data_IF_411187363290
#
_entry.id   IF_411187363290
#
_cell.length_a   1.000
_cell.length_b   1.000
_cell.length_c   1.000
_cell.angle_alpha   90.00
_cell.angle_beta   90.00
_cell.angle_gamma   90.00
#
_symmetry.space_group_name_H-M   'P 1'
#
loop_
_entity.id
_entity.type
_entity.pdbx_description
1 polymer ?
#
# COMPACT_ATOMS: atom_id res chain seq x y z
N UNK A 1 52.67 2.95 30.90
CA UNK A 1 52.39 1.60 31.64
C UNK A 1 51.21 0.64 30.79
N UNK A 2 50.90 -0.62 30.05
CA UNK A 2 51.67 -0.97 30.10
C UNK A 2 51.21 -1.93 28.82
N UNK A 3 51.85 -2.48 27.43
CA UNK A 3 51.94 -2.63 26.04
C UNK A 3 52.53 -3.87 26.41
N UNK A 4 51.36 -5.10 26.13
CA UNK A 4 51.88 -6.67 26.10
C UNK A 4 50.87 -7.67 25.47
N UNK A 5 51.46 -8.36 24.67
CA UNK A 5 51.08 -10.12 24.21
C UNK A 5 49.93 -9.75 23.12
N UNK A 6 50.12 -10.35 22.21
CA UNK A 6 50.92 -11.74 21.52
C UNK A 6 50.87 -11.97 20.44
N UNK A 7 51.65 -12.27 19.08
CA UNK A 7 51.90 -13.15 18.51
C UNK A 7 51.33 -14.01 17.85
N UNK A 8 50.69 -14.27 16.65
CA UNK A 8 51.16 -14.47 15.27
C UNK A 8 51.98 -16.10 15.03
N UNK A 9 51.78 -16.58 13.81
CA UNK A 9 52.14 -17.76 13.22
C UNK A 9 50.98 -18.95 13.47
N UNK A 10 50.93 -20.03 12.25
CA UNK A 10 52.10 -20.08 11.02
C UNK A 10 50.88 -21.05 9.68
N UNK A 11 51.05 -20.36 8.40
CA UNK A 11 51.36 -21.79 7.47
C UNK A 11 50.18 -22.62 7.62
N UNK A 12 49.15 -22.45 6.48
CA UNK A 12 49.63 -22.65 4.83
C UNK A 12 50.27 -23.69 4.17
N UNK A 13 49.10 -24.62 3.18
CA UNK A 13 49.49 -24.91 2.03
C UNK A 13 48.22 -24.88 0.79
N UNK A 14 48.88 -24.44 -0.15
CA UNK A 14 48.46 -24.38 -1.13
C UNK A 14 48.06 -25.85 -1.77
N UNK A 15 47.66 -26.27 -3.40
CA UNK A 15 47.63 -26.88 -3.89
C UNK A 15 45.86 -27.47 -4.49
N UNK A 16 45.28 -26.62 -5.24
CA UNK A 16 45.16 -26.37 -6.85
C UNK A 16 44.83 -28.30 -7.67
N UNK A 17 43.18 -27.67 -7.88
CA UNK A 17 42.80 -28.45 -8.79
C UNK A 17 41.14 -27.64 -9.13
N UNK A 18 41.16 -26.80 -10.24
CA UNK A 18 40.43 -26.86 -11.41
C UNK A 18 39.22 -26.69 -11.51
N UNK A 19 38.88 -25.92 -12.20
CA UNK A 19 37.88 -25.40 -12.73
C UNK A 19 36.28 -26.60 -13.14
N UNK A 20 35.45 -25.86 -12.67
CA UNK A 20 34.26 -26.03 -12.88
C UNK A 20 33.20 -25.04 -13.23
N UNK A 21 32.01 -24.26 -13.68
CA UNK A 21 31.86 -22.99 -13.92
C UNK A 21 30.38 -22.83 -13.13
N UNK A 22 30.19 -21.37 -12.26
CA UNK A 22 28.96 -21.13 -11.34
C UNK A 22 28.22 -21.12 -12.13
N UNK A 23 27.09 -21.87 -11.82
CA UNK A 23 25.35 -21.17 -11.31
C UNK A 23 24.95 -19.71 -11.19
N UNK A 24 25.33 -18.59 -12.16
CA UNK A 24 24.33 -17.57 -12.29
C UNK A 24 24.45 -16.86 -11.23
N UNK A 25 25.08 -15.92 -11.22
CA UNK A 25 25.48 -14.24 -10.22
C UNK A 25 24.52 -13.52 -11.39
N UNK A 26 24.10 -13.67 -12.30
CA UNK A 26 23.68 -12.64 -13.48
C UNK A 26 21.95 -12.46 -13.24
N UNK A 27 21.49 -13.22 -12.47
CA UNK A 27 19.96 -12.87 -11.79
C UNK A 27 19.66 -11.79 -11.11
N UNK A 28 20.00 -11.42 -10.64
CA UNK A 28 19.70 -10.59 -9.46
C UNK A 28 20.94 -9.75 -10.10
N UNK A 29 21.74 -9.16 -11.22
CA UNK A 29 22.76 -7.78 -11.49
C UNK A 29 21.72 -7.87 -12.99
N UNK A 30 21.02 -8.29 -13.54
CA UNK A 30 20.03 -8.08 -14.29
C UNK A 30 18.48 -7.24 -13.95
N UNK A 31 18.36 -8.10 -12.89
CA UNK A 31 17.07 -7.73 -12.21
C UNK A 31 17.26 -6.12 -11.20
N UNK A 32 18.78 -5.90 -11.20
CA UNK A 32 19.17 -4.73 -10.41
C UNK A 32 19.38 -3.77 -11.86
N UNK A 33 20.18 -4.05 -12.61
CA UNK A 33 20.13 -3.15 -13.77
C UNK A 33 18.83 -2.31 -14.75
N UNK A 34 17.99 -3.63 -14.78
CA UNK A 34 16.39 -3.59 -14.90
C UNK A 34 15.78 -2.06 -13.71
N UNK A 35 15.89 -2.94 -12.55
CA UNK A 35 15.19 -1.41 -11.90
C UNK A 35 16.28 0.19 -11.99
N UNK A 36 17.74 -0.39 -12.34
CA UNK A 36 18.46 0.74 -12.03
C UNK A 36 18.33 1.62 -13.27
N UNK A 37 17.99 1.27 -14.29
CA UNK A 37 17.48 1.45 -15.73
C UNK A 37 16.16 2.03 -15.60
N UNK A 38 14.85 1.57 -14.54
CA UNK A 38 14.01 2.22 -14.21
C UNK A 38 14.13 3.73 -13.36
N UNK A 39 15.08 3.55 -12.46
CA UNK A 39 15.11 4.66 -11.75
C UNK A 39 16.36 5.82 -12.27
N UNK A 40 17.28 5.71 -13.10
CA UNK A 40 18.16 6.41 -13.77
C UNK A 40 16.76 7.26 -14.76
N UNK A 41 15.90 6.71 -15.22
CA UNK A 41 14.84 7.46 -16.34
C UNK A 41 13.54 7.82 -15.74
N UNK A 42 13.66 8.09 -14.12
CA UNK A 42 12.26 8.87 -13.81
C UNK A 42 13.09 10.35 -13.26
N UNK A 43 13.78 10.36 -13.72
CA UNK A 43 14.30 12.09 -13.67
C UNK A 43 13.87 13.26 -14.75
N UNK A 44 12.95 12.26 -15.81
CA UNK A 44 12.19 13.19 -16.71
C UNK A 44 10.97 12.72 -16.46
N UNK A 45 10.25 13.57 -15.96
CA UNK A 45 8.72 12.91 -15.54
C UNK A 45 7.88 13.46 -16.87
N UNK A 46 8.39 12.28 -17.40
CA UNK A 46 6.61 11.97 -18.23
C UNK A 46 6.63 10.83 -18.98
N UNK A 47 5.91 10.60 -17.74
CA UNK A 47 5.41 8.95 -18.31
C UNK A 47 5.05 8.32 -19.19
N UNK A 48 5.26 8.59 -20.69
CA UNK A 48 5.24 8.31 -21.86
C UNK A 48 5.99 7.74 -22.71
N UNK A 49 5.44 6.21 -22.85
CA UNK A 49 6.42 5.04 -23.50
C UNK A 49 6.30 5.41 -25.05
N UNK A 50 7.20 6.39 -25.66
CA UNK A 50 7.23 6.48 -26.84
C UNK A 50 7.33 5.29 -28.02
N UNK A 51 6.21 4.92 -28.86
CA UNK A 51 6.35 3.52 -29.97
C UNK A 51 8.07 3.17 -30.08
N UNK A 52 8.90 3.60 -30.17
CA UNK A 52 10.28 3.14 -30.60
C UNK A 52 10.96 2.80 -29.28
N UNK A 53 10.64 2.49 -27.96
CA UNK A 53 10.67 1.86 -26.87
C UNK A 53 10.31 0.24 -27.00
N UNK A 54 9.47 0.15 -27.54
CA UNK A 54 8.76 -1.36 -27.71
C UNK A 54 9.76 -2.18 -28.89
N UNK A 55 10.21 -1.15 -29.66
CA UNK A 55 10.77 -1.86 -31.11
C UNK A 55 12.58 -3.26 -30.91
N UNK A 56 12.79 -2.50 -29.74
CA UNK A 56 14.27 -2.93 -29.26
C UNK A 56 13.80 -4.57 -28.33
N UNK A 57 12.74 -4.56 -27.74
CA UNK A 57 12.32 -5.83 -27.24
C UNK A 57 11.77 -6.89 -28.18
N UNK A 58 10.75 -6.64 -29.35
CA UNK A 58 10.62 -7.79 -29.97
C UNK A 58 10.13 -7.28 -31.58
N UNK A 59 10.98 -8.62 -32.48
CA UNK A 59 10.82 -8.66 -33.79
C UNK A 59 9.44 -8.87 -34.13
N UNK A 60 8.87 -7.58 -33.81
CA UNK A 60 7.64 -7.27 -34.72
C UNK A 60 7.11 -6.68 -35.90
N UNK A 61 6.61 -6.72 -36.85
CA UNK A 61 6.55 -5.80 -37.94
C UNK A 61 5.66 -4.13 -37.59
N UNK A 62 6.54 -3.51 -38.00
CA UNK A 62 6.04 -2.02 -37.61
C UNK A 62 4.48 -1.69 -37.68
N UNK A 63 4.21 -1.86 -38.90
CA UNK A 63 3.03 -1.62 -39.44
C UNK A 63 1.73 -2.30 -38.31
N UNK A 64 2.14 -3.84 -37.65
CA UNK A 64 0.75 -3.96 -36.44
C UNK A 64 0.53 -2.98 -35.56
N UNK A 65 2.07 -2.24 -35.04
CA UNK A 65 1.81 -1.77 -33.72
C UNK A 65 1.37 -0.30 -34.14
N UNK A 66 1.70 0.24 -34.75
CA UNK A 66 1.16 1.48 -35.29
C UNK A 66 -0.39 1.61 -35.82
N UNK A 67 -0.63 0.70 -36.00
CA UNK A 67 -2.40 0.74 -36.17
C UNK A 67 -3.07 -0.21 -34.53
N UNK A 68 -2.08 -0.12 -33.49
CA UNK A 68 -2.60 -0.43 -32.50
C UNK A 68 -2.55 0.80 -31.78
N UNK A 69 -1.47 1.63 -31.76
CA UNK A 69 -1.39 3.05 -30.91
C UNK A 69 -2.19 4.26 -31.87
N UNK A 70 -2.51 4.05 -33.41
CA UNK A 70 -3.29 5.27 -33.85
C UNK A 70 -4.85 5.06 -33.20
N UNK A 71 -5.37 4.23 -32.60
CA UNK A 71 -6.53 3.66 -32.12
C UNK A 71 -6.64 4.31 -30.47
N UNK A 72 -4.80 4.36 -29.75
CA UNK A 72 -4.79 4.78 -28.16
C UNK A 72 -4.81 5.96 -28.25
N UNK A 73 -5.40 6.84 -29.14
CA UNK A 73 -5.27 8.83 -28.48
C UNK A 73 -6.99 8.85 -28.33
N UNK A 74 -7.44 7.71 -28.37
CA UNK A 74 -8.90 7.98 -28.45
C UNK A 74 -9.64 7.12 -27.64
N UNK A 75 -9.44 6.38 -27.34
CA UNK A 75 -10.54 5.37 -26.17
C UNK A 75 -9.59 4.22 -25.09
N UNK A 76 -9.48 5.17 -23.55
CA UNK A 76 -8.77 4.52 -22.50
C UNK A 76 -8.44 2.92 -22.50
N UNK A 77 -7.50 3.15 -21.31
CA UNK A 77 -6.90 1.62 -21.03
C UNK A 77 -7.82 0.29 -20.86
N UNK A 78 -8.90 0.61 -20.78
CA UNK A 78 -10.07 -1.16 -21.02
C UNK A 78 -9.83 -2.01 -22.13
N UNK A 79 -10.01 -0.70 -23.24
CA UNK A 79 -9.45 -1.30 -24.67
C UNK A 79 -8.30 -1.98 -24.94
N UNK A 80 -7.31 -1.24 -24.18
CA UNK A 80 -5.77 -1.85 -24.31
C UNK A 80 -6.02 -3.30 -23.58
N UNK A 81 -6.40 -3.75 -22.62
CA UNK A 81 -6.69 -5.03 -22.02
C UNK A 81 -7.34 -6.35 -22.82
N UNK A 82 -8.37 -5.82 -23.57
CA UNK A 82 -9.25 -6.51 -25.02
C UNK A 82 -8.55 -6.53 -25.83
N UNK A 83 -7.71 -5.42 -26.72
CA UNK A 83 -6.83 -5.26 -27.92
C UNK A 83 -5.55 -6.79 -27.38
N UNK A 84 -5.11 -6.50 -26.49
CA UNK A 84 -3.88 -7.09 -26.07
C UNK A 84 -4.24 -8.73 -25.67
N UNK A 85 -5.46 -8.71 -25.24
CA UNK A 85 -5.99 -10.38 -25.02
C UNK A 85 -6.51 -10.85 -26.88
N UNK A 86 -7.07 -10.51 -27.32
CA UNK A 86 -7.59 -10.58 -28.74
C UNK A 86 -6.14 -11.15 -29.67
N UNK A 87 -4.73 -10.00 -29.33
CA UNK A 87 -3.83 -10.23 -29.85
C UNK A 87 -2.75 -11.56 -29.68
N UNK A 88 -2.85 -11.86 -28.47
CA UNK A 88 -2.13 -12.88 -27.33
C UNK A 88 -3.32 -14.62 -27.90
N UNK A 89 -4.47 -13.59 -27.98
CA UNK A 89 -5.48 -15.42 -28.61
C UNK A 89 -4.98 -15.92 -30.12
N UNK A 90 -4.92 -14.61 -30.83
CA UNK A 90 -4.43 -14.90 -32.34
C UNK A 90 -2.82 -15.60 -32.30
N UNK A 91 -1.91 -15.17 -31.44
CA UNK A 91 -0.75 -16.16 -31.72
C UNK A 91 -1.15 -17.79 -31.42
N UNK A 92 -1.74 -17.77 -29.53
CA UNK A 92 -2.12 -19.01 -29.48
C UNK A 92 -2.75 -19.60 -30.64
N UNK A 93 -3.25 -19.49 -31.50
CA UNK A 93 -4.02 -19.99 -32.74
C UNK A 93 -2.93 -20.33 -33.68
N UNK A 94 -2.04 -19.39 -33.78
CA UNK A 94 -1.16 -19.53 -34.87
C UNK A 94 0.03 -21.22 -34.06
N UNK A 95 0.34 -20.82 -32.41
CA UNK A 95 1.18 -21.95 -32.15
C UNK A 95 0.51 -23.22 -32.36
N UNK A 96 -0.51 -23.10 -32.04
CA UNK A 96 -1.96 -24.50 -32.11
C UNK A 96 -1.45 -25.00 -33.72
N UNK A 97 -1.86 -24.00 -34.55
CA UNK A 97 -1.61 -24.70 -35.95
C UNK A 97 -0.52 -24.97 -36.14
N UNK A 98 0.44 -25.02 -35.84
CA UNK A 98 2.27 -24.98 -35.63
C UNK A 98 2.21 -26.65 -34.83
N UNK A 99 1.57 -26.29 -34.43
CA UNK A 99 1.68 -27.60 -32.84
C UNK A 99 0.89 -29.32 -33.78
N UNK A 100 -0.24 -28.40 -34.37
CA UNK A 100 -0.83 -29.24 -35.43
C UNK A 100 -0.09 -30.36 -36.10
N UNK A 101 0.68 -29.47 -37.03
CA UNK A 101 1.25 -29.54 -37.99
C UNK A 101 3.14 -30.33 -37.68
N UNK A 102 3.20 -30.55 -36.24
CA UNK A 102 4.46 -31.10 -36.23
C UNK A 102 3.78 -32.48 -35.74
N UNK A 103 2.73 -32.64 -35.33
CA UNK A 103 2.09 -34.24 -34.66
C UNK A 103 1.91 -35.33 -35.97
N UNK A 104 1.60 -34.81 -36.95
CA UNK A 104 1.20 -35.28 -38.29
C UNK A 104 2.09 -35.85 -39.40
N UNK A 105 3.38 -36.52 -38.42
CA UNK A 105 4.18 -37.56 -39.81
C UNK A 105 5.12 -38.64 -39.30
N UNK A 106 4.12 -39.15 -37.98
CA UNK A 106 4.70 -40.91 -37.98
C UNK A 106 4.07 -41.50 -38.55
N UNK A 107 4.48 -42.18 -39.90
CA UNK A 107 4.09 -42.92 -40.67
C UNK A 107 4.86 -44.60 -40.30
N UNK A 108 3.88 -45.27 -39.51
CA UNK A 108 3.85 -46.42 -39.33
C UNK A 108 3.84 -47.46 -40.38
N UNK A 109 5.46 -47.38 -40.72
CA UNK A 109 5.88 -48.85 -41.58
C UNK A 109 5.38 -49.83 -40.90
N UNK A 110 3.87 -50.11 -41.11
CA UNK A 110 3.68 -51.53 -40.93
C UNK A 110 3.47 -52.71 -41.86
N UNK A 111 4.87 -53.08 -41.71
CA UNK A 111 5.31 -54.07 -41.92
C UNK A 111 4.12 -55.97 -41.54
N UNK A 112 4.04 -56.80 -42.42
CA UNK A 112 3.17 -57.52 -42.12
C UNK A 112 4.07 -58.86 -41.10
N UNK A 113 2.97 -59.05 -40.58
CA UNK A 113 3.66 -60.02 -38.90
C UNK A 113 3.73 -61.71 -39.23
N UNK A 114 4.30 -62.39 -40.02
CA UNK A 114 4.71 -63.63 -39.85
C UNK A 114 3.55 -64.59 -38.71
N UNK A 115 2.75 -65.33 -38.98
CA UNK A 115 2.39 -65.63 -37.79
C UNK A 115 2.57 -66.84 -37.77
N UNK A 116 3.21 -67.07 -36.33
CA UNK A 116 4.11 -68.26 -35.98
C UNK A 116 3.47 -69.45 -34.29
N UNK A 117 2.11 -69.74 -34.56
CA UNK A 117 0.85 -69.94 -33.69
C UNK A 117 1.60 -70.86 -32.80
N UNK A 118 2.49 -71.54 -31.99
CA UNK A 118 3.36 -72.10 -31.43
C UNK A 118 3.61 -72.07 -30.29
N UNK A 119 5.07 -71.18 -30.24
CA UNK A 119 6.03 -71.25 -29.28
C UNK A 119 5.71 -69.51 -28.59
N UNK A 120 4.63 -68.62 -29.19
CA UNK A 120 4.24 -67.39 -28.54
C UNK A 120 3.22 -67.23 -27.15
N UNK A 121 3.04 -68.37 -26.65
CA UNK A 121 2.66 -68.61 -25.48
C UNK A 121 3.19 -68.40 -24.40
N UNK A 122 4.08 -69.25 -24.32
CA UNK A 122 5.41 -69.20 -23.16
C UNK A 122 6.14 -68.23 -23.17
N UNK A 123 6.77 -67.78 -24.63
CA UNK A 123 7.23 -66.26 -24.49
C UNK A 123 6.78 -65.40 -24.47
N UNK A 124 5.30 -65.23 -24.55
CA UNK A 124 4.36 -63.79 -23.91
C UNK A 124 4.49 -63.82 -22.25
N UNK A 125 4.00 -65.37 -22.12
CA UNK A 125 4.27 -65.03 -19.86
C UNK A 125 5.65 -64.24 -19.85
N UNK A 126 7.05 -64.53 -20.37
CA UNK A 126 8.07 -64.48 -20.47
C UNK A 126 8.01 -62.79 -20.38
N UNK A 127 7.80 -62.65 -21.43
CA UNK A 127 7.65 -61.34 -21.47
C UNK A 127 6.73 -60.09 -20.79
N UNK A 128 5.77 -60.70 -20.61
CA UNK A 128 4.21 -60.04 -19.10
C UNK A 128 5.07 -59.96 -17.88
N UNK A 129 5.89 -61.20 -17.26
CA UNK A 129 6.58 -61.29 -16.67
C UNK A 129 7.55 -60.74 -15.94
N UNK A 130 8.79 -60.65 -17.05
CA UNK A 130 9.58 -59.34 -17.20
C UNK A 130 9.24 -58.08 -17.56
N UNK A 131 7.92 -57.49 -17.92
CA UNK A 131 7.40 -56.47 -17.99
C UNK A 131 6.84 -55.40 -16.48
N UNK A 132 6.18 -57.11 -16.16
CA UNK A 132 5.08 -56.83 -14.93
C UNK A 132 6.45 -56.46 -14.30
N UNK A 133 7.72 -57.23 -13.68
CA UNK A 133 8.85 -56.87 -12.97
C UNK A 133 9.71 -55.32 -12.92
N UNK A 134 9.57 -55.17 -13.89
CA UNK A 134 10.02 -53.68 -14.44
C UNK A 134 8.51 -52.66 -14.29
N UNK A 135 7.72 -53.07 -13.98
CA UNK A 135 6.74 -52.25 -12.96
C UNK A 135 6.13 -51.35 -14.53
N UNK A 136 5.86 -52.12 -15.87
CA UNK A 136 5.63 -50.67 -16.88
C UNK A 136 4.03 -50.80 -17.03
N UNK A 137 3.44 -49.20 -17.21
CA UNK A 137 1.88 -49.23 -17.58
C UNK A 137 1.94 -49.48 -18.54
N UNK A 138 0.77 -50.67 -18.99
CA UNK A 138 -0.24 -51.07 -20.02
C UNK A 138 -0.29 -49.73 -21.27
N UNK A 139 0.66 -49.61 -22.13
CA UNK A 139 0.56 -48.44 -22.66
C UNK A 139 0.98 -49.18 -24.08
N UNK A 140 0.56 -47.96 -24.88
CA UNK A 140 1.17 -48.62 -26.08
C UNK A 140 2.65 -48.70 -26.69
N UNK A 141 3.49 -48.61 -25.94
CA UNK A 141 4.63 -48.73 -26.16
C UNK A 141 5.00 -49.88 -25.63
N UNK A 142 4.36 -50.75 -24.76
CA UNK A 142 4.54 -52.01 -24.95
C UNK A 142 4.03 -52.92 -25.99
N UNK A 143 3.46 -52.85 -26.72
CA UNK A 143 3.50 -53.15 -27.94
C UNK A 143 4.12 -53.35 -29.19
N UNK A 144 5.18 -52.47 -29.00
CA UNK A 144 6.18 -52.01 -30.09
C UNK A 144 7.62 -52.86 -29.33
N UNK A 145 7.83 -52.59 -27.76
CA UNK A 145 8.74 -53.25 -27.32
C UNK A 145 8.44 -54.82 -27.43
N UNK A 146 6.99 -55.55 -27.52
CA UNK A 146 6.77 -56.44 -27.65
C UNK A 146 7.07 -57.12 -29.21
N UNK A 147 6.43 -56.33 -30.56
CA UNK A 147 7.56 -57.02 -32.07
C UNK A 147 8.96 -56.61 -31.89
N UNK A 148 9.69 -56.10 -31.22
CA UNK A 148 11.01 -56.07 -31.03
C UNK A 148 11.37 -57.09 -30.61
N UNK A 149 10.63 -57.59 -29.25
CA UNK A 149 10.95 -59.10 -28.81
C UNK A 149 10.95 -59.83 -29.41
N UNK A 150 9.67 -60.39 -30.12
CA UNK A 150 10.06 -61.35 -31.09
C UNK A 150 10.59 -61.52 -32.18
N UNK A 151 10.99 -60.36 -33.12
CA UNK A 151 12.20 -59.90 -33.92
C UNK A 151 13.33 -60.48 -33.13
N UNK A 152 13.76 -60.22 -32.09
CA UNK A 152 14.78 -60.24 -31.98
C UNK A 152 15.46 -61.89 -31.11
N UNK A 153 14.23 -62.31 -31.32
CA UNK A 153 14.11 -63.98 -30.88
C UNK A 153 14.53 -65.03 -32.34
N UNK A 154 13.69 -64.16 -32.91
CA UNK A 154 13.81 -64.93 -34.34
C UNK A 154 15.61 -64.49 -35.30
N UNK A 155 15.67 -63.56 -35.41
CA UNK A 155 16.89 -63.08 -36.04
C UNK A 155 18.37 -63.43 -35.37
N UNK A 156 18.53 -62.92 -33.86
CA UNK A 156 19.83 -62.94 -33.34
C UNK A 156 19.27 -62.72 -31.57
N UNK A 157 18.96 -64.39 -31.42
CA UNK A 157 18.39 -64.69 -29.38
C UNK A 157 19.77 -64.07 -28.79
N UNK A 158 20.97 -63.80 -29.06
CA UNK A 158 21.88 -63.47 -28.52
C UNK A 158 21.72 -61.99 -27.78
N UNK A 159 21.05 -61.40 -28.32
CA UNK A 159 20.81 -59.82 -28.09
C UNK A 159 19.78 -59.54 -27.50
N UNK A 160 19.01 -60.28 -26.80
CA UNK A 160 17.95 -60.44 -25.75
C UNK A 160 18.18 -59.94 -24.66
N UNK A 161 18.85 -60.68 -24.37
CA UNK A 161 19.33 -60.40 -22.75
C UNK A 161 19.89 -58.24 -22.31
N UNK A 162 20.40 -57.71 -23.79
CA UNK A 162 20.74 -56.77 -23.65
C UNK A 162 19.69 -55.76 -23.61
N UNK A 163 18.71 -56.36 -24.22
CA UNK A 163 17.26 -55.55 -24.50
C UNK A 163 17.30 -55.47 -23.07
N UNK A 164 16.80 -56.55 -22.54
CA UNK A 164 16.73 -56.79 -21.35
C UNK A 164 16.82 -55.92 -20.05
N UNK A 165 18.28 -55.48 -20.03
CA UNK A 165 19.52 -54.82 -19.24
C UNK A 165 19.11 -53.43 -19.74
N UNK A 166 18.78 -52.96 -20.91
CA UNK A 166 18.94 -51.82 -21.69
C UNK A 166 17.43 -51.10 -21.16
N UNK A 167 16.28 -52.10 -21.09
CA UNK A 167 14.62 -51.83 -20.82
C UNK A 167 15.30 -51.53 -18.97
N UNK A 168 15.51 -52.33 -18.09
CA UNK A 168 15.91 -52.13 -16.90
C UNK A 168 16.44 -50.94 -16.64
N UNK A 169 17.61 -50.70 -17.16
CA UNK A 169 18.49 -49.58 -16.69
C UNK A 169 17.57 -48.29 -17.08
N UNK A 170 16.98 -48.03 -18.33
CA UNK A 170 16.00 -47.05 -18.93
C UNK A 170 14.64 -46.52 -17.75
N UNK A 171 14.34 -47.81 -17.30
CA UNK A 171 12.59 -47.73 -16.13
C UNK A 171 13.78 -47.12 -14.82
N UNK A 172 15.07 -47.95 -14.48
CA UNK A 172 15.61 -47.34 -13.28
C UNK A 172 15.96 -45.47 -13.77
N UNK A 173 16.19 -45.28 -14.98
CA UNK A 173 16.16 -44.07 -14.58
C UNK A 173 15.25 -43.04 -14.59
N UNK A 174 14.15 -43.44 -15.05
CA UNK A 174 13.38 -42.92 -15.24
C UNK A 174 12.60 -42.80 -13.99
N UNK A 175 12.25 -43.90 -12.85
CA UNK A 175 11.96 -44.06 -11.59
C UNK A 175 12.82 -43.08 -10.86
N UNK A 176 14.28 -43.26 -10.79
CA UNK A 176 15.36 -41.96 -10.34
C UNK A 176 14.98 -40.92 -10.76
N UNK A 177 14.65 -40.14 -12.01
CA UNK A 177 14.43 -39.35 -12.27
C UNK A 177 12.69 -38.34 -11.28
N UNK A 178 11.79 -39.65 -11.75
CA UNK A 178 10.25 -39.51 -10.62
C UNK A 178 10.46 -39.27 -9.64
N UNK A 179 11.63 -39.67 -8.94
CA UNK A 179 11.96 -39.90 -7.32
C UNK A 179 12.12 -38.56 -6.79
N UNK A 180 13.35 -37.75 -7.78
CA UNK A 180 13.74 -36.67 -7.86
C UNK A 180 13.19 -35.38 -8.02
N UNK A 181 12.44 -35.66 -9.26
CA UNK A 181 11.75 -34.79 -9.35
C UNK A 181 10.44 -34.59 -7.78
N UNK A 182 10.11 -35.40 -7.61
CA UNK A 182 9.21 -35.44 -6.07
C UNK A 182 9.73 -34.82 -5.02
N UNK A 183 11.03 -35.74 -4.47
CA UNK A 183 12.07 -34.98 -4.15
C UNK A 183 11.67 -33.01 -3.62
N UNK A 184 11.95 -33.26 -5.08
CA UNK A 184 12.48 -31.33 -5.27
C UNK A 184 10.94 -30.91 -4.65
N UNK A 185 9.93 -31.34 -5.30
CA UNK A 185 8.57 -30.70 -5.16
C UNK A 185 8.13 -30.75 -3.40
N UNK A 186 8.63 -31.28 -2.78
CA UNK A 186 8.50 -31.79 -1.28
C UNK A 186 8.90 -30.54 -1.03
N UNK A 187 10.65 -30.15 -1.68
CA UNK A 187 11.57 -29.12 -0.83
C UNK A 187 10.77 -27.81 -1.35
N UNK A 188 10.36 -27.58 -2.52
CA UNK A 188 9.57 -26.70 -2.64
C UNK A 188 8.19 -25.95 -2.06
N UNK A 189 7.61 -27.34 -1.77
CA UNK A 189 6.29 -26.67 -1.39
C UNK A 189 6.71 -26.39 0.21
N UNK A 190 7.57 -26.75 1.08
CA UNK A 190 8.41 -26.24 2.18
C UNK A 190 8.63 -25.04 2.04
N UNK A 191 9.67 -24.64 1.37
CA UNK A 191 9.55 -23.28 0.78
C UNK A 191 8.54 -21.97 1.20
N UNK A 192 7.58 -22.68 -0.34
CA UNK A 192 6.74 -22.10 -0.40
C UNK A 192 5.66 -21.71 1.08
N UNK A 193 5.66 -22.93 1.42
CA UNK A 193 4.95 -23.22 3.04
C UNK A 193 5.38 -22.24 4.19
N UNK A 194 7.05 -21.73 4.07
CA UNK A 194 7.64 -21.14 5.00
C UNK A 194 7.84 -19.68 4.56
N UNK A 195 7.75 -19.72 3.58
CA UNK A 195 7.70 -18.36 2.60
C UNK A 195 6.42 -17.22 3.26
N UNK A 196 5.32 -18.00 2.75
CA UNK A 196 3.65 -18.45 3.12
C UNK A 196 3.64 -17.57 4.96
N UNK A 197 4.21 -18.63 5.55
CA UNK A 197 3.95 -18.12 7.04
C UNK A 197 4.95 -16.93 7.34
N UNK A 198 6.13 -16.75 6.81
CA UNK A 198 6.73 -15.00 6.78
C UNK A 198 5.89 -13.72 6.80
N UNK A 199 5.28 -14.07 5.37
CA UNK A 199 4.63 -13.18 5.09
C UNK A 199 3.22 -13.16 5.85
N UNK A 200 2.85 -13.69 6.31
CA UNK A 200 1.42 -14.10 7.69
C UNK A 200 2.17 -13.35 8.46
N UNK A 201 3.15 -13.85 8.77
CA UNK A 201 3.41 -13.22 10.22
C UNK A 201 4.00 -11.70 10.10
N UNK A 202 4.69 -11.23 8.67
CA UNK A 202 4.83 -10.00 8.88
C UNK A 202 3.64 -8.83 8.56
N UNK A 203 2.59 -9.27 8.02
CA UNK A 203 1.25 -8.88 7.80
C UNK A 203 0.79 -8.63 9.39
N UNK A 204 0.58 -9.78 10.03
CA UNK A 204 -0.30 -9.93 11.43
C UNK A 204 0.57 -8.56 12.48
N UNK A 205 2.25 -8.37 12.31
CA UNK A 205 3.15 -8.05 12.99
C UNK A 205 2.76 -6.18 12.58
N UNK A 206 2.38 -6.40 10.95
CA UNK A 206 1.80 -4.81 10.74
C UNK A 206 1.06 -4.12 11.24
N UNK A 207 -0.14 -4.79 11.19
CA UNK A 207 -1.60 -4.95 11.50
C UNK A 207 -1.57 -4.30 12.93
N UNK A 208 -0.93 -5.62 13.80
CA UNK A 208 -0.74 -5.03 15.49
C UNK A 208 0.05 -3.66 15.32
N UNK A 209 1.09 -3.19 14.89
CA UNK A 209 1.71 -2.15 15.08
C UNK A 209 0.72 -1.14 14.26
N UNK A 210 0.21 -0.87 13.58
CA UNK A 210 -1.26 -0.22 12.61
C UNK A 210 -2.62 0.63 13.33
N UNK A 211 -2.94 -0.95 15.02
CA UNK A 211 -3.58 -0.71 15.80
C UNK A 211 -2.84 -0.17 17.10
N UNK A 212 -1.84 -0.12 17.12
CA UNK A 212 -0.86 0.38 18.46
C UNK A 212 -0.81 1.63 17.73
N UNK A 213 -0.33 2.20 17.28
CA UNK A 213 -0.26 3.57 16.76
C UNK A 213 -1.64 4.60 16.74
N UNK A 214 -2.81 3.30 16.31
CA UNK A 214 -3.93 4.06 15.95
C UNK A 214 -4.62 4.80 17.45
N UNK A 215 -4.22 3.80 17.96
CA UNK A 215 -5.15 3.47 19.66
C UNK A 215 -4.13 4.77 20.32
N UNK A 216 -2.87 5.20 19.55
CA UNK A 216 -1.80 5.98 20.59
C UNK A 216 -2.43 7.01 19.97
N UNK A 217 -2.15 7.31 18.69
CA UNK A 217 -2.62 8.94 18.18
C UNK A 217 -4.08 9.15 18.61
N UNK A 218 -5.40 8.54 18.92
CA UNK A 218 -6.55 8.71 19.46
C UNK A 218 -6.69 9.20 21.11
N UNK A 219 -5.43 8.43 21.73
CA UNK A 219 -5.23 9.11 23.55
C UNK A 219 -4.92 10.38 23.29
N UNK A 220 -3.78 10.70 22.41
CA UNK A 220 -3.17 12.15 22.17
C UNK A 220 -4.02 12.83 21.83
N UNK A 221 -5.19 12.96 20.53
CA UNK A 221 -5.90 13.35 20.51
C UNK A 221 -7.46 14.38 21.17
N UNK A 222 -7.63 12.83 21.94
CA UNK A 222 -8.50 13.20 23.17
C UNK A 222 -7.64 13.64 24.35
N UNK A 223 -6.41 13.36 24.62
CA UNK A 223 -5.68 14.42 25.70
C UNK A 223 -6.05 15.62 25.25
N UNK A 224 -5.57 16.52 24.03
CA UNK A 224 -4.88 17.61 23.59
C UNK A 224 -6.68 17.97 23.54
N UNK A 225 -7.35 17.61 23.05
CA UNK A 225 -8.78 18.07 23.11
C UNK A 225 -9.29 17.78 24.57
N UNK A 226 -9.09 17.31 25.48
CA UNK A 226 -9.67 17.63 26.66
C UNK A 226 -8.28 19.17 27.77
N UNK A 227 -7.51 19.37 27.21
CA UNK A 227 -6.72 20.54 27.73
C UNK A 227 -6.92 21.67 27.09
N UNK A 228 -7.37 21.50 25.66
CA UNK A 228 -8.03 22.53 25.06
C UNK A 228 -9.38 23.43 25.28
N UNK A 229 -10.00 22.17 25.47
CA UNK A 229 -11.31 22.02 26.55
C UNK A 229 -11.45 22.66 27.83
N UNK A 230 -10.41 22.26 28.60
CA UNK A 230 -10.30 22.75 29.57
C UNK A 230 -9.75 24.10 29.97
N UNK A 231 -8.91 24.61 28.98
CA UNK A 231 -8.37 26.13 28.68
C UNK A 231 -9.67 26.53 28.11
N UNK A 232 -10.44 26.88 27.54
CA UNK A 232 -11.01 27.19 27.22
C UNK A 232 -12.62 27.88 28.15
N UNK A 233 -12.58 26.74 29.03
CA UNK A 233 -13.61 26.72 29.78
C UNK A 233 -13.37 27.70 31.31
N UNK A 234 -11.51 27.28 31.22
CA UNK A 234 -11.01 28.69 32.27
C UNK A 234 -11.03 29.97 31.56
N UNK A 235 -10.77 30.37 30.64
CA UNK A 235 -11.22 31.40 29.78
C UNK A 235 -12.50 31.81 29.73
N UNK A 236 -13.52 31.07 30.12
CA UNK A 236 -14.97 31.42 30.03
C UNK A 236 -15.20 31.99 31.37
N UNK A 237 -14.47 31.08 32.54
CA UNK A 237 -14.95 31.15 33.85
C UNK A 237 -14.10 32.66 33.84
N UNK A 238 -13.30 32.92 33.27
CA UNK A 238 -12.39 34.34 33.75
C UNK A 238 -13.27 35.22 33.00
N UNK A 239 -13.72 34.89 31.95
CA UNK A 239 -14.57 36.29 31.36
C UNK A 239 -16.04 36.42 32.26
N UNK A 240 -16.39 35.38 32.63
CA UNK A 240 -17.92 35.33 33.29
C UNK A 240 -17.56 36.04 34.73
N UNK A 241 -16.30 36.09 35.34
CA UNK A 241 -16.42 36.36 36.82
C UNK A 241 -15.71 38.31 36.14
N UNK A 242 -15.54 38.06 35.27
CA UNK A 242 -15.02 39.86 34.97
C UNK A 242 -16.32 40.45 34.64
N UNK A 243 -17.57 40.08 33.89
CA UNK A 243 -18.57 40.45 33.49
C UNK A 243 -19.14 40.84 34.88
N UNK A 244 -19.52 39.48 35.55
CA UNK A 244 -19.75 39.63 36.82
C UNK A 244 -18.97 40.94 37.97
N UNK A 245 -18.34 41.18 37.71
CA UNK A 245 -17.52 42.48 38.62
C UNK A 245 -17.94 43.29 37.88
N UNK A 246 -18.31 44.20 36.28
CA UNK A 246 -18.70 44.79 35.89
C UNK A 246 -19.98 44.78 35.81
N UNK A 247 -20.71 44.28 36.18
CA UNK A 247 -22.26 44.37 36.54
C UNK A 247 -22.35 44.80 38.12
N UNK A 248 -21.29 44.28 39.17
CA UNK A 248 -21.72 45.11 40.33
C UNK A 248 -21.16 46.26 40.59
N UNK A 249 -19.93 47.07 39.27
CA UNK A 249 -19.63 48.32 39.34
C UNK A 249 -20.83 48.99 38.96
N UNK A 250 -21.05 48.56 37.80
CA UNK A 250 -22.11 49.43 37.16
C UNK A 250 -23.25 49.84 37.84
N UNK A 251 -23.95 49.03 39.10
CA UNK A 251 -25.20 48.80 39.54
C UNK A 251 -24.58 50.14 41.09
N UNK A 252 -23.24 49.87 41.17
CA UNK A 252 -22.89 51.33 42.20
C UNK A 252 -22.93 52.64 41.78
N UNK A 253 -22.51 52.26 40.21
CA UNK A 253 -22.41 53.67 39.43
C UNK A 253 -23.98 54.36 39.70
N UNK A 254 -24.45 53.56 38.70
CA UNK A 254 -26.06 54.08 38.34
C UNK A 254 -26.74 54.18 40.27
N UNK A 255 -26.26 53.67 41.47
CA UNK A 255 -26.67 53.84 42.58
C UNK A 255 -26.05 55.40 42.61
N UNK A 256 -24.88 55.93 42.73
CA UNK A 256 -24.32 57.28 42.74
C UNK A 256 -24.80 58.32 41.98
N UNK A 257 -24.91 58.11 40.68
CA UNK A 257 -25.67 58.60 39.16
C UNK A 257 -27.39 59.19 40.11
N UNK A 258 -28.04 58.28 40.60
CA UNK A 258 -29.23 58.52 41.53
C UNK A 258 -28.79 59.34 42.26
N UNK A 259 -28.02 59.23 43.70
CA UNK A 259 -27.73 59.91 44.46
C UNK A 259 -27.78 61.57 44.14
N UNK A 260 -26.89 61.82 43.08
CA UNK A 260 -25.86 62.72 43.20
C UNK A 260 -27.41 63.80 42.00
N UNK A 261 -28.22 62.73 41.15
CA UNK A 261 -29.21 63.75 40.51
C UNK A 261 -30.45 64.31 41.86
N UNK A 262 -30.32 63.47 42.84
CA UNK A 262 -31.62 63.67 43.99
C UNK A 262 -30.79 65.14 44.73
N UNK A 263 -29.98 65.37 44.89
CA UNK A 263 -28.98 65.91 45.50
C UNK A 263 -28.94 67.64 44.72
N UNK A 264 -28.66 67.50 43.40
CA UNK A 264 -28.80 68.14 42.62
C UNK A 264 -30.36 69.03 42.09
N UNK A 265 -31.62 68.10 42.48
CA UNK A 265 -32.82 68.58 42.60
C UNK A 265 -33.35 69.23 43.70
N UNK A 266 -32.96 68.87 44.42
CA UNK A 266 -32.91 69.41 46.28
C UNK A 266 -32.26 70.75 46.36
N UNK A 267 -30.57 70.83 45.53
CA UNK A 267 -30.37 72.16 45.60
C UNK A 267 -30.66 73.01 44.90
N UNK A 268 -31.72 72.74 43.52
CA UNK A 268 -31.82 73.22 42.74
C UNK A 268 -32.95 73.99 43.48
N UNK A 269 -34.08 73.01 43.97
CA UNK A 269 -35.46 73.92 44.57
C UNK A 269 -34.85 74.53 45.80
N UNK A 270 -33.98 74.27 46.52
CA UNK A 270 -34.01 75.48 47.59
C UNK A 270 -33.17 76.60 46.84
N UNK A 271 -32.75 76.72 46.21
CA UNK A 271 -32.01 77.79 45.30
C UNK A 271 -33.21 78.54 44.82
N UNK A 272 -34.39 77.92 44.23
CA UNK A 272 -35.16 78.43 43.89
C UNK A 272 -36.54 79.24 45.16
N UNK A 273 -36.38 78.70 45.93
CA UNK A 273 -36.99 79.28 47.37
C UNK A 273 -36.01 80.40 47.94
N UNK A 274 -34.85 79.82 47.93
CA UNK A 274 -34.25 81.05 48.20
C UNK A 274 -34.53 82.36 47.16
N UNK A 275 -34.34 82.00 45.71
CA UNK A 275 -34.93 83.12 44.72
C UNK A 275 -35.86 84.44 45.15
N UNK A 276 -37.05 83.11 45.40
CA UNK A 276 -38.39 83.51 45.79
C UNK A 276 -38.20 84.37 47.06
N UNK A 277 -37.91 83.67 48.46
CA UNK A 277 -37.59 84.88 49.39
C UNK A 277 -36.76 86.12 49.30
N UNK A 278 -35.79 86.03 48.18
CA UNK A 278 -35.23 87.31 48.34
C UNK A 278 -35.45 88.58 47.43
N UNK A 279 -36.63 87.76 46.69
CA UNK A 279 -37.42 88.70 45.98
C UNK A 279 -38.73 89.33 46.70
N UNK A 280 -39.27 88.56 48.11
CA UNK A 280 -39.97 89.07 48.75
C UNK A 280 -39.61 89.93 49.90
N UNK A 281 -38.25 89.80 49.94
CA UNK A 281 -37.27 90.84 50.99
C UNK A 281 -37.23 91.97 50.53
N UNK A 282 -36.68 92.30 49.26
CA UNK A 282 -36.30 93.38 47.54
C UNK A 282 -37.51 94.35 47.60
N UNK A 283 -38.77 93.76 47.33
CA UNK A 283 -40.44 93.80 47.57
C UNK A 283 -40.12 94.82 48.82
N UNK A 284 -40.80 94.39 49.72
CA UNK A 284 -40.46 94.82 51.23
C UNK A 284 -39.55 96.00 51.38
N UNK A 285 -38.16 95.82 51.19
CA UNK A 285 -36.99 96.84 51.49
C UNK A 285 -37.96 97.90 50.30
N UNK A 286 -38.24 97.79 49.07
CA UNK A 286 -38.64 98.98 48.26
C UNK A 286 -39.92 99.60 48.73
N UNK A 287 -40.75 98.85 49.60
CA UNK A 287 -41.85 99.14 49.84
C UNK A 287 -41.52 100.53 51.60
N UNK A 288 -40.74 99.67 52.27
CA UNK A 288 -40.34 100.51 53.25
C UNK A 288 -39.46 102.07 52.75
N UNK A 289 -38.66 101.43 51.90
CA UNK A 289 -38.09 102.81 51.52
C UNK A 289 -39.00 103.80 51.07
N UNK A 290 -40.26 103.77 49.92
CA UNK A 290 -41.11 104.62 49.56
C UNK A 290 -41.67 105.00 51.00
N UNK A 291 -41.65 104.09 51.86
CA UNK A 291 -42.62 104.48 52.74
C UNK A 291 -42.12 105.67 53.75
N UNK A 292 -40.54 105.41 54.01
CA UNK A 292 -39.31 106.41 54.76
C UNK A 292 -39.24 107.89 53.87
N UNK A 293 -39.68 108.32 51.95
CA UNK A 293 -39.46 108.65 51.84
C UNK A 293 -40.80 109.85 51.62
N UNK A 294 -41.89 108.98 51.73
CA UNK A 294 -43.31 109.38 51.97
C UNK A 294 -43.13 110.52 53.82
N UNK A 295 -42.67 109.65 54.50
CA UNK A 295 -42.63 110.06 55.60
C UNK A 295 -41.49 111.31 55.77
N UNK A 296 -40.58 111.10 55.23
CA UNK A 296 -39.40 111.99 55.07
C UNK A 296 -39.95 114.01 54.80
N UNK A 297 -41.04 113.20 53.11
CA UNK A 297 -41.24 114.23 52.73
C UNK A 297 -42.68 115.25 53.26
N UNK A 298 -43.25 114.54 54.55
CA UNK A 298 -44.35 114.60 55.31
C UNK A 298 -43.27 115.84 56.30
N UNK A 299 -42.32 115.42 56.51
CA UNK A 299 -41.75 115.89 57.54
C UNK A 299 -41.13 117.13 57.06
N UNK A 300 -40.83 117.15 55.60
CA UNK A 300 -40.42 118.30 55.03
C UNK A 300 -41.42 119.48 55.16
N UNK A 301 -42.55 119.08 54.49
CA UNK A 301 -43.36 120.15 54.61
C UNK A 301 -44.46 120.33 55.92
N UNK A 302 -44.11 119.60 57.15
CA UNK A 302 -44.22 119.87 57.96
C UNK A 302 -43.73 120.93 58.74
N UNK A 303 -42.41 121.04 58.42
CA UNK A 303 -41.24 122.19 58.52
C UNK A 303 -41.02 123.07 58.06
N UNK A 304 -41.59 123.46 57.01
CA UNK A 304 -41.85 124.75 55.96
C UNK A 304 -43.48 125.53 56.40
#
# INVERSE_FOLDING_TARGET
LGSSRRKQLREGSAEASAAAPRPSEEAPEIEQRVQDSFREQDEDRAGVVTTTQLQEGFPSSTEGLELGFDGLDAAGTQELSAGFEQFLSSQKAARDHRRRKTASRRVCLVLPSPTLEGVESEERRHFAAFMDQLGADKGSEEQEVWQLWVRLRQDEPQLLGNLEEFLAKMRQRIREAKSKKEALEVTLNKHVAEHHREVQQLCDALEQQIQQEQQRLEQQSAARSHQHRAELQRALDASEREVQRLVTVQAELEERCRRLHSTQQAASTENQQLKESNRELEDRLQHLHLQLQQTQGHLRTARA
#
